data_IF_834198755884
#
_entry.id   IF_834198755884
#
_cell.length_a   1.000
_cell.length_b   1.000
_cell.length_c   1.000
_cell.angle_alpha   90.00
_cell.angle_beta   90.00
_cell.angle_gamma   90.00
#
_symmetry.space_group_name_H-M   'P 1'
#
loop_
_entity.id
_entity.type
_entity.pdbx_description
1 polymer ?
#
# COMPACT_ATOMS: atom_id res chain seq x y z
N UNK A 1 25.15 -4.83 -32.71
CA UNK A 1 25.50 -5.35 -31.30
C UNK A 1 24.36 -6.15 -31.14
N UNK A 2 24.91 -7.65 -30.68
CA UNK A 2 23.98 -8.84 -30.53
C UNK A 2 23.01 -8.45 -28.88
N UNK A 3 21.97 -8.13 -28.58
CA UNK A 3 21.22 -8.44 -27.64
C UNK A 3 21.97 -9.45 -26.51
N UNK A 4 21.92 -9.31 -25.67
CA UNK A 4 22.49 -10.21 -24.72
C UNK A 4 21.46 -11.92 -24.46
N UNK A 5 21.76 -12.68 -24.50
CA UNK A 5 20.78 -13.93 -24.48
C UNK A 5 20.07 -13.54 -23.03
N UNK A 6 19.17 -14.12 -23.04
CA UNK A 6 18.06 -13.91 -21.78
C UNK A 6 18.12 -15.41 -20.78
N UNK A 7 18.76 -15.39 -19.84
CA UNK A 7 18.51 -16.59 -19.24
C UNK A 7 17.48 -17.58 -18.97
N UNK A 8 17.18 -18.55 -19.13
CA UNK A 8 15.54 -19.13 -19.20
C UNK A 8 15.04 -19.19 -17.35
N UNK A 9 13.59 -19.12 -16.81
CA UNK A 9 13.35 -18.49 -15.50
C UNK A 9 13.92 -19.92 -14.69
N UNK A 10 14.39 -20.53 -14.83
CA UNK A 10 15.35 -22.03 -14.26
C UNK A 10 16.70 -21.15 -13.97
N UNK A 11 17.07 -19.80 -14.51
CA UNK A 11 18.44 -19.36 -14.20
C UNK A 11 18.74 -18.57 -13.48
N UNK A 12 17.12 -18.04 -12.85
CA UNK A 12 17.32 -17.07 -11.78
C UNK A 12 16.94 -17.61 -10.19
N UNK A 13 18.37 -18.05 -9.29
CA UNK A 13 19.05 -18.46 -8.01
C UNK A 13 18.23 -17.70 -7.05
N UNK A 14 18.63 -18.66 -5.91
CA UNK A 14 17.87 -18.18 -4.97
C UNK A 14 18.21 -16.93 -3.93
N UNK A 15 19.69 -16.27 -4.81
CA UNK A 15 20.57 -15.48 -4.80
C UNK A 15 19.46 -13.82 -4.89
N UNK A 16 19.67 -14.24 -6.40
CA UNK A 16 18.00 -12.94 -7.10
C UNK A 16 16.83 -12.78 -6.36
N UNK A 17 16.92 -13.63 -5.93
CA UNK A 17 15.14 -13.41 -4.71
C UNK A 17 15.50 -12.65 -3.90
N UNK A 18 16.48 -13.08 -3.02
CA UNK A 18 17.29 -12.69 -1.98
C UNK A 18 17.28 -11.20 -2.05
N UNK A 19 17.70 -10.68 -3.23
CA UNK A 19 18.55 -9.08 -3.24
C UNK A 19 17.15 -8.65 -3.46
N UNK A 20 16.11 -9.10 -4.47
CA UNK A 20 14.62 -8.25 -4.59
C UNK A 20 14.05 -8.30 -3.10
N UNK A 21 14.34 -9.41 -2.19
CA UNK A 21 13.54 -9.15 -0.95
C UNK A 21 14.25 -8.56 -0.08
N UNK A 22 15.15 -8.20 -0.12
CA UNK A 22 16.39 -6.92 0.54
C UNK A 22 16.13 -5.70 -0.21
N UNK A 23 16.23 -5.59 -0.90
CA UNK A 23 15.88 -4.38 -1.68
C UNK A 23 14.04 -3.63 -1.37
N UNK A 24 13.02 -4.58 -1.97
CA UNK A 24 11.94 -3.95 -1.33
C UNK A 24 11.67 -3.92 0.46
N UNK A 25 12.40 -4.67 1.13
CA UNK A 25 12.05 -4.72 2.84
C UNK A 25 12.65 -3.19 3.14
N UNK A 26 14.00 -2.56 2.18
CA UNK A 26 14.61 -1.55 2.51
C UNK A 26 13.44 -0.41 2.06
N UNK A 27 13.31 -0.20 1.34
CA UNK A 27 12.34 0.84 0.60
C UNK A 27 11.04 0.85 1.14
N UNK A 28 10.50 -0.45 2.02
CA UNK A 28 9.06 -0.43 2.38
C UNK A 28 9.50 0.04 3.69
N UNK A 29 10.38 0.14 4.55
CA UNK A 29 11.08 -0.18 5.49
C UNK A 29 10.97 1.63 5.64
N UNK A 30 11.88 2.38 4.54
CA UNK A 30 11.80 3.54 4.35
C UNK A 30 9.96 4.19 4.32
N UNK A 31 9.36 3.90 3.20
CA UNK A 31 8.38 4.41 3.55
C UNK A 31 7.17 4.82 4.25
N UNK A 32 7.77 3.30 5.61
CA UNK A 32 7.37 3.01 6.36
C UNK A 32 7.36 4.17 7.87
N UNK A 33 8.88 4.38 7.35
CA UNK A 33 9.01 5.56 8.47
C UNK A 33 8.41 6.93 8.36
N UNK A 34 8.43 6.94 6.53
CA UNK A 34 7.67 8.12 6.13
C UNK A 34 6.22 8.45 6.87
N UNK A 35 5.45 7.68 6.60
CA UNK A 35 4.09 7.38 7.39
C UNK A 35 4.00 8.19 8.84
N UNK A 36 4.35 7.66 9.51
CA UNK A 36 4.57 8.61 10.99
C UNK A 36 4.98 9.77 10.59
N UNK A 37 6.17 10.08 10.15
CA UNK A 37 7.39 11.44 9.99
C UNK A 37 6.70 12.29 9.56
N UNK A 38 5.70 12.26 8.23
CA UNK A 38 5.41 13.23 7.49
C UNK A 38 4.17 13.81 8.22
N UNK A 39 3.17 12.88 8.89
CA UNK A 39 2.29 14.17 9.56
C UNK A 39 2.14 14.73 10.54
N UNK A 40 3.67 14.41 11.42
CA UNK A 40 4.04 15.13 12.37
C UNK A 40 4.66 16.45 11.98
N UNK A 41 5.64 16.19 11.04
CA UNK A 41 6.19 17.48 10.24
C UNK A 41 5.02 18.22 9.75
N UNK A 42 4.05 17.95 8.88
CA UNK A 42 2.93 19.08 9.04
C UNK A 42 2.26 19.46 10.36
N UNK A 43 2.39 18.85 10.99
CA UNK A 43 1.80 19.21 12.34
C UNK A 43 2.07 19.79 13.13
N UNK A 44 3.45 19.64 13.73
CA UNK A 44 4.37 19.88 14.96
C UNK A 44 4.93 21.27 14.26
N UNK A 45 5.66 21.38 12.80
CA UNK A 45 7.08 21.83 12.35
C UNK A 45 6.38 22.87 11.32
N UNK A 46 5.82 22.79 10.75
CA UNK A 46 4.99 23.93 9.87
C UNK A 46 3.43 24.20 10.28
N UNK A 47 2.92 23.75 11.05
CA UNK A 47 1.58 24.40 11.79
C UNK A 47 0.83 24.13 11.05
N UNK A 48 0.39 22.94 9.95
CA UNK A 48 -0.50 22.85 8.94
C UNK A 48 -1.48 22.27 10.11
N UNK A 49 -2.97 22.30 9.06
CA UNK A 49 -3.99 21.93 9.53
C UNK A 49 -4.20 20.37 9.46
N UNK A 50 -5.45 19.70 10.20
CA UNK A 50 -5.74 18.64 9.69
C UNK A 50 -5.80 17.70 7.75
N UNK A 51 -6.49 18.81 7.56
CA UNK A 51 -6.52 18.41 5.84
C UNK A 51 -4.75 18.64 5.24
N UNK A 52 -4.13 19.44 5.82
CA UNK A 52 -2.84 19.60 5.13
C UNK A 52 -2.36 18.68 5.27
N UNK A 53 -1.94 18.05 6.59
CA UNK A 53 -1.73 16.42 7.29
C UNK A 53 -1.90 15.58 6.36
N UNK A 54 -3.33 15.19 6.32
CA UNK A 54 -3.75 14.00 5.18
C UNK A 54 -4.03 13.98 4.02
N UNK A 55 -3.34 15.78 3.69
CA UNK A 55 -3.03 15.75 1.80
C UNK A 55 -1.91 15.37 1.50
N UNK A 56 -1.14 16.06 2.47
CA UNK A 56 0.71 15.48 2.53
C UNK A 56 0.45 13.62 2.36
N UNK A 57 0.21 13.37 3.70
CA UNK A 57 0.36 11.67 3.69
C UNK A 57 -0.21 10.98 2.91
N UNK A 58 -1.34 11.30 1.64
CA UNK A 58 -2.08 10.67 0.96
C UNK A 58 -2.21 11.02 -0.60
N UNK A 59 -1.31 12.21 -0.99
CA UNK A 59 -1.05 12.54 -2.23
C UNK A 59 -0.39 11.67 -3.06
N UNK A 60 0.66 10.63 -2.14
CA UNK A 60 1.23 9.69 -2.59
C UNK A 60 0.86 8.83 -3.22
N UNK A 61 -0.81 8.13 -3.09
CA UNK A 61 -1.43 7.09 -3.95
C UNK A 61 -2.32 7.62 -4.96
N UNK A 62 -2.61 9.12 -5.07
CA UNK A 62 -2.67 9.79 -5.99
C UNK A 62 -2.00 9.40 -7.15
N UNK A 63 -0.85 9.85 -6.82
CA UNK A 63 0.46 10.04 -7.79
C UNK A 63 0.84 8.10 -8.72
N UNK A 64 0.61 7.38 -7.65
CA UNK A 64 0.63 6.13 -7.71
C UNK A 64 -0.58 5.32 -8.40
N UNK A 65 -1.76 6.10 -8.62
CA UNK A 65 -3.15 5.81 -9.20
C UNK A 65 -2.53 6.27 -10.90
N UNK A 66 -1.62 7.37 -11.12
CA UNK A 66 -1.60 8.10 -12.27
C UNK A 66 -0.85 7.82 -13.22
N UNK A 67 0.27 7.18 -12.38
CA UNK A 67 1.67 6.40 -12.72
C UNK A 67 1.50 5.39 -13.11
N UNK A 68 0.76 4.43 -12.26
CA UNK A 68 1.25 2.79 -12.43
C UNK A 68 0.88 2.29 -14.30
N UNK A 69 -0.54 2.78 -15.00
CA UNK A 69 -0.93 2.69 -16.45
C UNK A 69 0.37 2.87 -17.42
N UNK A 70 1.26 4.35 -17.17
CA UNK A 70 2.10 4.73 -17.68
C UNK A 70 3.48 3.46 -17.37
N UNK A 71 3.75 3.49 -16.44
CA UNK A 71 5.08 2.63 -15.81
C UNK A 71 4.73 0.97 -16.39
N UNK A 72 3.46 0.31 -16.52
CA UNK A 72 3.39 -0.89 -17.02
C UNK A 72 4.16 -0.90 -18.59
N UNK A 73 3.51 0.13 -19.38
CA UNK A 73 4.04 0.28 -21.03
C UNK A 73 5.18 0.36 -21.01
N UNK A 74 5.91 1.49 -20.48
CA UNK A 74 7.21 1.67 -20.52
C UNK A 74 8.10 0.74 -20.16
N UNK A 75 7.84 -0.40 -18.91
CA UNK A 75 8.48 -1.10 -18.89
C UNK A 75 9.02 -2.85 -19.85
N UNK A 76 7.38 -3.22 -20.49
CA UNK A 76 7.43 -3.31 -21.57
C UNK A 76 8.08 -3.20 -22.83
N UNK A 77 8.73 -2.01 -22.62
CA UNK A 77 9.44 -1.29 -23.97
C UNK A 77 10.54 -1.16 -23.44
N UNK A 78 11.11 -0.81 -22.25
CA UNK A 78 12.40 -0.34 -22.05
C UNK A 78 13.55 -1.44 -21.24
N UNK A 79 12.62 -1.98 -20.22
CA UNK A 79 13.03 -3.61 -19.93
C UNK A 79 12.65 -3.74 -18.31
N UNK A 80 12.62 -3.81 -17.53
CA UNK A 80 12.24 -3.89 -15.85
C UNK A 80 13.42 -3.28 -15.28
N UNK A 81 14.56 -3.85 -15.37
CA UNK A 81 15.61 -2.76 -14.90
C UNK A 81 16.02 -1.47 -13.95
N UNK A 82 15.93 -0.86 -15.32
CA UNK A 82 15.66 0.42 -14.82
C UNK A 82 15.00 1.20 -14.00
N UNK A 83 13.25 0.60 -14.17
CA UNK A 83 12.63 0.55 -13.43
C UNK A 83 12.76 0.02 -11.62
N UNK A 84 13.78 -0.81 -11.77
CA UNK A 84 14.05 -1.25 -10.48
C UNK A 84 14.68 -0.60 -9.61
N UNK A 85 16.05 0.60 -10.23
CA UNK A 85 16.91 1.04 -9.90
C UNK A 85 16.69 2.67 -9.72
N UNK A 86 16.50 3.65 -11.14
CA UNK A 86 16.37 4.57 -11.00
C UNK A 86 15.33 5.48 -9.98
N UNK A 87 14.10 5.14 -9.77
CA UNK A 87 13.31 5.46 -8.87
C UNK A 87 13.63 5.28 -7.47
N UNK A 88 14.59 4.34 -7.09
CA UNK A 88 15.36 4.39 -5.48
C UNK A 88 16.64 5.67 -5.26
N UNK A 89 16.97 6.05 -6.49
CA UNK A 89 18.03 7.03 -6.33
C UNK A 89 17.09 8.09 -6.46
N UNK A 90 16.39 8.31 -6.80
CA UNK A 90 15.18 9.62 -7.06
C UNK A 90 14.79 9.63 -5.39
N UNK A 91 13.88 8.39 -5.18
CA UNK A 91 13.23 8.60 -3.93
C UNK A 91 14.32 9.30 -2.53
N UNK A 92 15.90 8.84 -2.52
CA UNK A 92 17.13 8.91 -1.80
C UNK A 92 17.04 10.30 -2.12
N UNK A 93 17.06 11.03 -3.23
CA UNK A 93 16.97 12.56 -3.10
C UNK A 93 15.83 13.58 -2.61
N UNK A 94 14.45 12.59 -3.03
CA UNK A 94 13.45 13.45 -2.48
C UNK A 94 12.83 13.28 -1.08
N UNK A 95 13.63 12.33 -0.26
CA UNK A 95 14.03 11.93 1.30
C UNK A 95 14.83 13.16 1.80
N UNK A 96 15.89 13.45 1.18
CA UNK A 96 16.61 14.57 1.52
C UNK A 96 16.27 16.19 1.57
N UNK A 97 16.02 15.95 0.16
CA UNK A 97 14.71 17.39 -0.23
C UNK A 97 13.75 17.89 0.38
N UNK A 98 13.26 16.51 1.88
CA UNK A 98 12.02 16.94 2.97
C UNK A 98 12.81 17.78 3.65
N UNK A 99 14.26 17.99 3.56
CA UNK A 99 14.66 18.82 4.78
C UNK A 99 14.17 20.63 4.62
N UNK A 100 14.53 20.62 3.45
CA UNK A 100 14.31 21.84 2.45
C UNK A 100 12.82 22.24 2.52
N UNK A 101 11.47 21.12 2.29
CA UNK A 101 10.72 21.62 2.29
C UNK A 101 9.59 22.33 3.66
N UNK A 102 9.99 23.62 4.32
CA UNK A 102 9.56 24.44 4.87
C UNK A 102 8.20 25.12 4.88
N UNK A 103 7.71 24.60 3.73
CA UNK A 103 5.70 25.05 3.55
C UNK A 103 5.60 23.50 3.23
N UNK A 104 4.00 23.62 3.64
CA UNK A 104 3.08 22.62 3.18
C UNK A 104 3.10 22.29 1.81
N UNK A 105 3.39 23.11 1.00
CA UNK A 105 2.76 22.72 -0.52
C UNK A 105 3.91 21.92 -0.98
N UNK A 106 5.22 22.40 -0.57
CA UNK A 106 6.66 21.86 -0.78
C UNK A 106 6.52 20.45 -0.22
N UNK A 107 6.62 20.19 0.64
CA UNK A 107 5.97 18.93 1.80
C UNK A 107 5.27 18.04 0.58
N UNK A 108 3.88 18.26 -0.10
CA UNK A 108 3.15 17.68 -0.96
C UNK A 108 3.63 17.45 -2.37
N UNK A 109 4.38 18.42 -2.43
CA UNK A 109 4.74 18.40 -4.08
C UNK A 109 6.44 17.12 -3.66
N UNK A 110 7.03 17.20 -2.89
CA UNK A 110 7.85 16.12 -2.19
C UNK A 110 7.07 15.15 -2.52
N UNK A 111 5.84 14.82 -1.79
CA UNK A 111 5.14 13.46 -1.58
C UNK A 111 4.83 12.89 -2.97
N UNK A 112 3.99 13.66 -3.38
CA UNK A 112 3.71 13.73 -5.02
C UNK A 112 4.73 12.98 -5.76
N UNK A 113 6.15 13.04 -5.85
CA UNK A 113 7.26 12.86 -6.38
C UNK A 113 7.62 11.55 -6.07
N UNK A 114 7.57 10.97 -4.88
CA UNK A 114 7.58 10.09 -4.00
C UNK A 114 6.62 8.55 -4.30
N UNK A 115 5.31 9.69 -4.66
CA UNK A 115 4.37 8.35 -4.84
C UNK A 115 4.39 7.87 -6.36
N UNK A 116 4.68 8.87 -7.17
CA UNK A 116 5.14 8.25 -8.77
C UNK A 116 6.18 7.27 -8.77
N UNK A 117 7.39 7.55 -7.67
CA UNK A 117 8.48 7.12 -8.08
C UNK A 117 8.64 6.20 -6.95
N UNK A 118 8.16 5.66 -5.73
CA UNK A 118 7.71 4.90 -5.05
C UNK A 118 6.95 3.55 -5.98
N UNK A 119 5.75 4.30 -6.63
CA UNK A 119 4.63 2.82 -7.35
C UNK A 119 5.28 2.36 -8.50
N UNK A 120 6.18 3.21 -9.07
CA UNK A 120 6.92 2.74 -10.04
C UNK A 120 8.30 1.46 -9.91
N UNK A 121 8.97 1.52 -9.04
CA UNK A 121 9.30 0.40 -8.07
C UNK A 121 8.59 -0.59 -7.84
N UNK A 122 7.74 -0.61 -6.83
CA UNK A 122 6.88 -1.57 -6.54
C UNK A 122 6.32 -2.16 -7.58
N UNK A 123 5.63 -1.50 -8.78
CA UNK A 123 5.25 -2.11 -10.18
C UNK A 123 6.22 -3.08 -10.79
N UNK A 124 7.58 -2.50 -10.85
CA UNK A 124 8.54 -3.35 -11.23
C UNK A 124 9.18 -4.39 -10.19
N UNK A 125 9.05 -4.55 -8.61
CA UNK A 125 9.26 -5.51 -7.95
C UNK A 125 8.00 -6.30 -8.17
N UNK A 126 7.08 -6.14 -8.53
CA UNK A 126 5.61 -7.02 -8.62
C UNK A 126 5.96 -7.88 -9.73
N UNK A 127 6.17 -7.15 -10.72
CA UNK A 127 6.48 -7.71 -12.68
C UNK A 127 7.44 -9.02 -12.09
N UNK A 128 8.76 -8.20 -11.65
CA UNK A 128 10.32 -8.96 -11.58
C UNK A 128 10.42 -9.96 -10.34
N UNK A 129 9.15 -10.05 -9.32
CA UNK A 129 9.03 -11.12 -8.66
C UNK A 129 8.32 -12.50 -9.17
N UNK A 130 7.14 -12.03 -10.70
CA UNK A 130 7.05 -13.18 -10.93
C UNK A 130 7.79 -14.00 -12.11
N UNK A 131 8.62 -13.23 -12.90
CA UNK A 131 9.28 -13.30 -13.97
C UNK A 131 10.28 -14.12 -13.28
N UNK A 132 11.05 -13.68 -12.53
CA UNK A 132 12.15 -14.83 -11.54
C UNK A 132 11.86 -16.26 -10.89
N UNK A 133 10.21 -16.84 -10.92
CA UNK A 133 9.70 -17.29 -9.92
C UNK A 133 9.40 -18.66 -11.00
N UNK A 134 9.55 -19.98 -10.86
CA UNK A 134 8.87 -20.83 -11.61
C UNK A 134 7.28 -20.84 -11.89
N UNK A 135 6.47 -21.00 -12.71
CA UNK A 135 5.43 -20.92 -12.62
C UNK A 135 4.47 -21.67 -12.14
N UNK A 136 4.40 -22.51 -10.99
CA UNK A 136 4.63 -23.22 -9.84
C UNK A 136 4.64 -22.42 -8.53
N UNK A 137 5.52 -21.62 -8.58
CA UNK A 137 5.47 -20.67 -7.33
C UNK A 137 5.70 -19.17 -7.77
N UNK A 138 4.91 -18.94 -8.52
CA UNK A 138 4.41 -17.79 -8.69
C UNK A 138 3.71 -16.83 -7.76
N UNK A 139 2.71 -17.33 -7.30
CA UNK A 139 1.83 -17.17 -6.11
C UNK A 139 2.67 -17.17 -4.68
N UNK A 140 3.41 -17.73 -4.42
CA UNK A 140 4.47 -17.95 -3.39
C UNK A 140 5.49 -16.63 -3.59
N UNK A 141 5.94 -16.02 -4.64
CA UNK A 141 6.68 -15.16 -5.02
C UNK A 141 6.41 -13.90 -4.52
N UNK A 142 5.03 -13.98 -5.14
CA UNK A 142 3.84 -12.38 -4.59
C UNK A 142 3.55 -12.84 -2.89
N UNK A 143 3.25 -13.53 -2.55
CA UNK A 143 3.42 -13.76 -1.27
C UNK A 143 4.42 -13.38 -0.29
N UNK A 144 5.58 -13.72 -0.69
CA UNK A 144 7.15 -13.56 -0.12
C UNK A 144 6.63 -11.65 -0.27
N UNK A 145 6.83 -11.06 -1.34
CA UNK A 145 7.05 -9.51 -1.86
C UNK A 145 6.06 -8.97 -0.81
N UNK A 146 4.57 -9.60 -0.59
CA UNK A 146 4.13 -8.80 0.35
C UNK A 146 4.63 -8.62 1.64
N UNK A 147 5.13 -9.72 2.29
CA UNK A 147 5.57 -10.26 3.29
C UNK A 147 6.81 -9.00 3.81
N UNK A 148 7.53 -8.92 2.68
CA UNK A 148 8.85 -7.71 2.91
C UNK A 148 7.72 -6.31 3.10
N UNK A 149 6.87 -5.97 2.30
CA UNK A 149 6.41 -4.98 2.00
C UNK A 149 5.67 -4.35 3.54
N UNK A 150 4.75 -5.49 3.97
CA UNK A 150 4.54 -5.29 5.27
C UNK A 150 5.17 -5.51 6.72
N UNK A 151 6.52 -6.22 6.73
CA UNK A 151 7.25 -5.69 7.77
C UNK A 151 7.84 -4.40 7.35
N UNK A 152 8.05 -3.73 6.55
CA UNK A 152 8.49 -2.46 6.48
C UNK A 152 6.89 -1.32 6.70
N UNK A 153 6.28 -1.83 6.80
CA UNK A 153 4.79 -0.85 7.36
C UNK A 153 4.36 -1.29 8.66
N UNK A 154 5.31 -2.23 9.40
CA UNK A 154 4.97 -2.84 10.86
C UNK A 154 6.14 -2.44 11.41
N UNK A 155 6.92 -1.81 11.12
CA UNK A 155 8.53 -1.29 11.61
C UNK A 155 8.59 0.15 11.70
N UNK A 156 8.43 0.52 10.13
CA UNK A 156 8.64 1.77 10.21
C UNK A 156 8.38 2.92 10.51
N UNK A 157 7.21 2.29 10.97
CA UNK A 157 6.29 3.95 11.52
C UNK A 157 6.80 3.96 13.00
N UNK A 158 6.80 2.89 13.55
CA UNK A 158 7.91 2.77 15.24
C UNK A 158 9.07 3.23 15.03
N UNK A 159 9.90 3.18 14.14
CA UNK A 159 11.22 4.08 13.86
C UNK A 159 11.01 5.13 13.35
N UNK A 160 10.14 5.40 12.76
CA UNK A 160 9.74 6.87 12.08
C UNK A 160 9.29 7.84 13.35
N UNK A 161 8.55 7.29 14.59
CA UNK A 161 8.11 8.05 15.43
C UNK A 161 9.79 8.40 16.59
N UNK A 162 10.25 7.17 16.46
CA UNK A 162 11.68 7.04 17.61
C UNK A 162 12.56 8.51 16.85
N UNK A 163 13.05 8.11 15.97
CA UNK A 163 13.63 9.24 14.95
C UNK A 163 13.36 10.51 14.77
N UNK A 164 11.69 10.37 14.89
CA UNK A 164 11.45 12.59 15.01
C UNK A 164 11.48 12.75 16.19
N UNK A 165 11.49 12.17 17.23
CA UNK A 165 11.76 12.48 18.78
C UNK A 165 12.93 12.95 19.07
N UNK A 166 14.24 12.42 18.02
CA UNK A 166 15.36 13.24 18.03
C UNK A 166 16.01 14.27 17.13
N UNK A 167 14.80 14.42 16.39
CA UNK A 167 14.98 15.66 15.72
C UNK A 167 14.19 15.06 13.89
N UNK A 168 13.82 16.25 13.65
CA UNK A 168 12.97 16.16 12.24
C UNK A 168 13.31 15.48 10.93
N UNK A 169 15.09 16.15 11.09
CA UNK A 169 16.10 15.48 10.10
C UNK A 169 16.40 13.97 10.38
N UNK A 170 16.31 13.33 11.22
CA UNK A 170 16.57 11.99 11.41
C UNK A 170 15.80 11.23 10.58
N UNK A 171 14.59 11.21 10.20
CA UNK A 171 13.61 10.61 9.59
C UNK A 171 13.88 10.29 7.89
N UNK A 172 14.24 11.60 7.86
CA UNK A 172 14.49 11.74 6.41
C UNK A 172 15.95 11.19 5.75
N UNK A 173 16.75 11.43 6.76
CA UNK A 173 18.47 10.79 6.42
C UNK A 173 18.10 9.94 6.39
N UNK A 174 17.32 9.01 7.42
CA UNK A 174 17.15 7.47 7.43
C UNK A 174 17.03 6.48 6.23
N UNK A 175 15.35 7.53 5.48
CA UNK A 175 14.91 7.20 4.72
C UNK A 175 16.03 7.15 3.24
N UNK A 176 16.76 8.40 3.16
CA UNK A 176 17.42 8.54 1.97
C UNK A 176 18.68 7.27 2.24
N UNK A 177 19.56 7.04 3.65
CA UNK A 177 20.01 5.48 3.20
C UNK A 177 19.68 4.32 3.13
N UNK A 178 18.46 4.39 3.55
CA UNK A 178 17.63 2.91 3.41
C UNK A 178 17.39 2.92 1.98
N UNK A 179 17.05 3.89 1.03
CA UNK A 179 17.31 3.89 -0.20
C UNK A 179 17.93 4.00 -0.76
N UNK A 180 19.48 4.78 -0.29
CA UNK A 180 20.59 4.29 -1.29
C UNK A 180 20.99 2.73 -1.38
N UNK A 181 20.85 2.46 -0.21
CA UNK A 181 20.78 0.78 -0.23
C UNK A 181 20.32 0.11 -0.49
N UNK A 182 19.20 0.55 -0.99
CA UNK A 182 17.86 -0.48 -1.65
C UNK A 182 18.50 -0.34 -3.40
N UNK A 183 18.73 0.82 -3.71
CA UNK A 183 19.34 1.27 -4.88
C UNK A 183 20.96 0.50 -5.14
N UNK A 184 21.70 0.09 -4.47
CA UNK A 184 22.93 -0.30 -4.55
C UNK A 184 23.08 -2.30 -4.39
N UNK A 185 21.92 -2.09 -3.61
CA UNK A 185 21.17 -3.73 -3.37
C UNK A 185 20.68 -4.05 -4.98
N UNK A 186 19.77 -2.92 -5.70
CA UNK A 186 19.18 -3.29 -6.78
C UNK A 186 20.09 -3.36 -8.46
N UNK A 187 21.30 -3.14 -8.21
CA UNK A 187 22.34 -3.22 -9.22
C UNK A 187 22.15 -4.53 -9.32
N UNK A 188 22.22 -5.55 -8.25
CA UNK A 188 22.66 -7.17 -8.95
C UNK A 188 21.32 -7.88 -9.24
N UNK A 189 20.10 -6.98 -9.46
CA UNK A 189 19.36 -7.65 -9.92
C UNK A 189 19.39 -7.36 -12.18
N UNK A 190 19.38 -8.62 -12.82
CA UNK A 190 19.14 -8.73 -13.78
C UNK A 190 18.25 -8.10 -14.81
N UNK A 191 18.41 -8.05 -15.76
CA UNK A 191 16.97 -7.50 -16.93
C UNK A 191 16.58 -9.02 -17.03
N UNK A 192 14.68 -9.24 -16.51
CA UNK A 192 13.81 -9.92 -16.77
C UNK A 192 13.38 -10.06 -18.26
N UNK A 193 13.34 -8.89 -18.78
CA UNK A 193 12.65 -8.58 -20.51
C UNK A 193 13.13 -9.75 -21.21
N UNK A 194 12.33 -10.52 -21.49
CA UNK A 194 12.49 -11.91 -22.64
C UNK A 194 12.25 -11.49 -24.36
N UNK A 195 10.53 -11.12 -24.37
CA UNK A 195 10.88 -10.08 -25.58
C UNK A 195 9.69 -8.92 -25.71
N UNK A 196 10.13 -7.59 -26.27
CA UNK A 196 9.36 -6.79 -26.05
C UNK A 196 7.93 -6.86 -26.79
N UNK A 197 7.16 -7.03 -26.06
CA UNK A 197 5.41 -7.02 -26.43
C UNK A 197 5.56 -5.91 -27.76
N UNK A 198 5.05 -6.90 -28.91
CA UNK A 198 4.56 -5.64 -29.84
C UNK A 198 3.05 -5.73 -29.88
N UNK A 199 2.85 -3.99 -30.28
CA UNK A 199 1.82 -3.01 -30.00
C UNK A 199 0.27 -4.12 -30.13
N UNK A 200 0.23 -5.01 -31.13
CA UNK A 200 -0.83 -5.33 -31.44
C UNK A 200 -1.51 -6.55 -30.95
N UNK A 201 -1.71 -6.95 -29.41
CA UNK A 201 -2.26 -7.79 -28.76
C UNK A 201 -3.96 -7.08 -28.42
N UNK A 202 -4.86 -7.35 -29.11
CA UNK A 202 -6.17 -6.74 -28.38
C UNK A 202 -6.38 -6.72 -26.85
N UNK A 203 -6.33 -5.66 -26.69
CA UNK A 203 -7.14 -5.25 -25.28
C UNK A 203 -8.45 -5.44 -24.91
N UNK A 204 -8.71 -6.22 -23.81
CA UNK A 204 -10.14 -6.24 -23.53
C UNK A 204 -11.09 -5.45 -23.32
N UNK A 205 -12.33 -5.33 -23.66
CA UNK A 205 -12.93 -4.06 -23.19
C UNK A 205 -12.93 -3.48 -22.21
N UNK A 206 -12.91 -2.43 -21.53
CA UNK A 206 -13.18 -1.81 -20.34
C UNK A 206 -13.79 -2.30 -19.46
N UNK A 207 -15.62 -1.78 -20.44
CA UNK A 207 -16.57 -2.52 -19.63
C UNK A 207 -16.79 -4.28 -18.86
N UNK A 208 -16.16 -5.32 -19.16
CA UNK A 208 -16.33 -6.07 -19.20
C UNK A 208 -15.10 -6.73 -17.96
N UNK A 209 -13.93 -5.79 -18.12
CA UNK A 209 -12.90 -5.51 -16.28
C UNK A 209 -14.10 -4.91 -15.43
N UNK A 210 -14.58 -3.94 -15.50
CA UNK A 210 -15.51 -3.45 -14.71
C UNK A 210 -16.50 -3.71 -13.97
N UNK A 211 -16.80 -5.15 -15.06
CA UNK A 211 -18.10 -5.66 -14.05
C UNK A 211 -17.81 -6.57 -13.02
N UNK A 212 -16.22 -7.55 -13.16
CA UNK A 212 -15.36 -8.09 -12.52
C UNK A 212 -15.41 -7.69 -11.29
N UNK A 213 -14.83 -6.26 -11.47
CA UNK A 213 -13.67 -5.91 -10.08
C UNK A 213 -14.49 -4.70 -9.45
N UNK A 214 -15.80 -4.20 -10.22
CA UNK A 214 -16.80 -3.00 -9.71
C UNK A 214 -16.53 -3.36 -8.05
N UNK A 215 -17.61 -4.58 -7.91
CA UNK A 215 -17.99 -4.44 -6.41
C UNK A 215 -16.93 -5.08 -5.71
N UNK A 216 -15.84 -5.75 -6.06
CA UNK A 216 -14.65 -6.12 -4.96
C UNK A 216 -13.75 -4.98 -5.02
N UNK A 217 -13.56 -3.80 -5.83
CA UNK A 217 -13.48 -3.10 -5.70
C UNK A 217 -13.51 -1.45 -4.97
N UNK A 218 -15.25 -1.44 -5.20
CA UNK A 218 -15.61 -0.48 -4.23
C UNK A 218 -15.41 -0.85 -2.70
N UNK A 219 -15.91 -2.18 -2.49
CA UNK A 219 -15.34 -2.76 -0.92
C UNK A 219 -14.01 -2.29 -0.75
N UNK A 220 -13.06 -2.34 -1.74
CA UNK A 220 -11.42 -2.01 -1.49
C UNK A 220 -11.24 -0.94 -1.36
N UNK A 221 -11.97 0.00 -1.91
CA UNK A 221 -11.93 1.65 -2.22
C UNK A 221 -12.23 1.85 -0.40
N UNK A 222 -12.92 1.58 0.02
CA UNK A 222 -13.90 1.66 0.58
C UNK A 222 -12.75 1.30 2.56
N UNK A 223 -12.12 -0.08 2.36
CA UNK A 223 -10.96 0.07 3.26
C UNK A 223 -9.56 0.83 3.07
N UNK A 224 -9.35 0.96 1.58
CA UNK A 224 -8.46 1.72 1.67
C UNK A 224 -8.39 3.29 2.19
N UNK A 225 -9.59 3.92 2.35
CA UNK A 225 -10.10 5.20 3.06
C UNK A 225 -9.50 4.56 4.36
N UNK A 226 -10.25 4.04 5.15
CA UNK A 226 -9.62 3.61 6.11
C UNK A 226 -8.68 3.61 6.56
N UNK A 227 -8.11 2.51 5.96
CA UNK A 227 -6.40 2.52 6.30
C UNK A 227 -5.27 3.58 6.33
N UNK A 228 -5.65 4.75 5.12
CA UNK A 228 -5.15 5.62 4.47
C UNK A 228 -5.66 6.83 5.94
N UNK A 229 -6.72 6.76 6.69
CA UNK A 229 -7.29 7.26 7.88
C UNK A 229 -6.18 7.06 9.12
N UNK A 230 -6.01 5.92 9.23
CA UNK A 230 -5.15 5.33 10.26
C UNK A 230 -3.69 6.22 9.80
N UNK A 231 -3.29 5.35 8.84
CA UNK A 231 -1.86 6.15 8.14
C UNK A 231 -1.50 7.56 8.51
N UNK A 232 -2.12 8.27 7.88
CA UNK A 232 -2.26 9.96 8.05
C UNK A 232 -2.77 10.34 9.75
N UNK A 233 -3.19 9.96 10.23
CA UNK A 233 -4.17 10.67 11.50
C UNK A 233 -3.80 10.31 12.94
N UNK A 234 -2.79 8.43 13.33
CA UNK A 234 -2.53 8.20 14.46
C UNK A 234 -1.88 9.51 14.96
N UNK A 235 -0.55 9.68 14.14
CA UNK A 235 0.10 10.49 15.20
C UNK A 235 -0.59 11.59 15.79
N UNK A 236 -1.49 12.66 15.48
CA UNK A 236 -2.48 13.23 16.05
C UNK A 236 -3.43 13.03 16.77
N UNK A 237 -4.41 12.23 16.33
CA UNK A 237 -5.29 11.42 16.99
C UNK A 237 -4.81 11.06 18.94
N UNK A 238 -3.43 10.40 18.62
CA UNK A 238 -2.75 9.56 19.76
C UNK A 238 -2.78 10.72 20.60
N UNK A 239 -1.82 11.87 20.14
CA UNK A 239 -1.50 12.97 21.24
C UNK A 239 -2.57 13.76 21.46
N UNK A 240 -4.17 13.97 21.05
CA UNK A 240 -5.30 14.34 21.43
C UNK A 240 -5.92 13.65 22.54
N UNK A 241 -5.54 12.56 22.43
CA UNK A 241 -5.93 11.61 23.62
C UNK A 241 -5.07 10.75 25.00
N UNK A 242 -4.07 11.74 24.25
CA UNK A 242 -2.94 11.70 25.88
C UNK A 242 -1.70 10.99 25.74
N UNK A 243 -1.80 9.67 24.53
CA UNK A 243 -0.42 8.48 24.51
C UNK A 243 0.23 8.70 24.56
N UNK A 244 0.46 10.57 23.73
CA UNK A 244 1.98 11.02 23.68
C UNK A 244 2.86 10.34 22.06
N UNK A 245 2.68 9.07 21.72
CA UNK A 245 3.37 8.69 21.04
C UNK A 245 2.48 7.99 20.63
N UNK A 246 2.43 7.34 19.12
CA UNK A 246 1.24 6.13 17.96
C UNK A 246 2.26 5.50 17.84
N UNK A 247 3.72 5.12 18.02
CA UNK A 247 4.59 4.01 17.48
C UNK A 247 3.37 2.89 18.46
N UNK A 248 3.30 2.58 19.64
CA UNK A 248 2.84 1.77 19.88
C UNK A 248 1.24 0.94 19.27
N UNK A 249 0.91 2.02 18.87
CA UNK A 249 -0.40 1.50 18.16
C UNK A 249 -0.23 1.41 16.86
N UNK A 250 1.33 1.95 16.13
CA UNK A 250 1.16 1.14 14.78
C UNK A 250 1.76 0.01 14.99
N UNK A 251 2.83 -0.19 15.87
CA UNK A 251 2.87 -1.76 16.37
C UNK A 251 1.90 -2.57 16.44
N UNK A 252 1.08 -2.40 17.48
CA UNK A 252 -0.06 -3.31 17.74
C UNK A 252 -1.12 -3.57 15.94
N UNK A 253 -1.11 -2.51 15.19
CA UNK A 253 -1.80 -2.56 14.16
C UNK A 253 -1.36 -3.49 13.27
N UNK A 254 0.19 -3.23 12.97
CA UNK A 254 0.57 -3.95 12.22
C UNK A 254 1.18 -5.42 12.63
N UNK A 255 1.28 -5.92 13.70
CA UNK A 255 1.33 -7.20 14.56
C UNK A 255 -0.04 -7.73 13.92
N UNK A 256 -1.11 -7.23 14.37
CA UNK A 256 -2.51 -8.02 14.70
C UNK A 256 -2.72 -8.23 12.64
N UNK A 257 -1.96 -7.37 11.97
CA UNK A 257 -2.50 -7.64 10.83
C UNK A 257 -1.92 -8.55 9.91
N UNK A 258 -0.62 -8.71 10.38
CA UNK A 258 0.39 -9.68 10.03
C UNK A 258 -0.21 -11.34 10.73
N UNK A 259 -0.52 -11.33 11.65
CA UNK A 259 -0.98 -12.38 12.51
C UNK A 259 -1.95 -12.64 11.63
N UNK A 260 -3.00 -12.26 11.17
CA UNK A 260 -4.23 -13.10 10.44
C UNK A 260 -3.85 -12.67 9.15
N UNK A 261 -2.76 -12.26 8.59
CA UNK A 261 -2.37 -12.69 7.41
C UNK A 261 -2.19 -14.27 7.20
N UNK A 262 -1.33 -14.51 7.85
CA UNK A 262 -1.03 -16.48 8.45
C UNK A 262 -2.31 -16.66 8.44
N UNK A 263 -3.24 -16.86 8.62
CA UNK A 263 -4.09 -17.55 8.39
C UNK A 263 -5.41 -17.64 7.83
N UNK A 264 -5.79 -16.19 7.39
CA UNK A 264 -6.36 -15.41 6.10
C UNK A 264 -6.54 -16.25 4.58
N UNK A 265 -5.38 -16.57 4.25
CA UNK A 265 -5.23 -17.46 2.82
C UNK A 265 -5.92 -19.17 3.21
N UNK A 266 -5.43 -20.05 4.30
CA UNK A 266 -5.96 -21.05 4.79
C UNK A 266 -7.28 -20.75 5.31
N UNK A 267 -7.92 -20.07 5.25
CA UNK A 267 -9.23 -19.67 5.64
C UNK A 267 -10.31 -19.66 4.10
N UNK A 268 -9.88 -18.61 3.69
CA UNK A 268 -9.96 -18.22 2.12
C UNK A 268 -9.93 -19.51 0.89
N UNK A 269 -8.58 -20.60 1.70
CA UNK A 269 -8.90 -21.81 0.82
C UNK A 269 -10.14 -22.76 0.96
N UNK A 270 -10.23 -22.53 2.08
CA UNK A 270 -11.30 -23.74 2.93
C UNK A 270 -12.67 -23.30 2.71
N UNK A 271 -13.13 -21.99 2.87
CA UNK A 271 -14.78 -21.08 3.33
C UNK A 271 -15.13 -20.59 2.27
N UNK A 272 -13.80 -20.25 1.15
CA UNK A 272 -13.92 -18.80 0.25
C UNK A 272 -13.60 -17.68 0.24
N UNK A 273 -13.52 -17.09 -0.67
CA UNK A 273 -12.29 -15.26 -0.30
C UNK A 273 -13.87 -14.58 0.33
N UNK A 274 -15.10 -14.85 -0.19
CA UNK A 274 -16.20 -13.87 0.38
C UNK A 274 -16.15 -14.05 1.92
N UNK A 275 -16.24 -15.18 2.22
CA UNK A 275 -16.37 -15.80 3.41
C UNK A 275 -15.42 -15.15 4.48
N UNK A 276 -14.21 -15.01 4.18
CA UNK A 276 -13.15 -13.94 4.75
C UNK A 276 -13.32 -12.38 4.80
N UNK A 277 -13.65 -12.08 3.66
CA UNK A 277 -13.57 -10.26 3.55
C UNK A 277 -14.80 -10.16 3.85
N UNK A 278 -15.98 -10.78 4.29
CA UNK A 278 -17.24 -9.98 4.43
C UNK A 278 -17.05 -9.59 6.02
N UNK A 279 -16.59 -10.75 7.07
CA UNK A 279 -16.15 -10.53 8.41
C UNK A 279 -14.89 -10.04 8.43
N UNK A 280 -14.25 -9.42 7.84
CA UNK A 280 -12.92 -9.03 7.48
C UNK A 280 -13.47 -7.40 7.74
N UNK A 281 -14.12 -6.85 6.76
CA UNK A 281 -14.58 -5.51 6.90
C UNK A 281 -15.86 -5.32 7.95
N UNK A 282 -16.34 -6.20 8.41
CA UNK A 282 -17.26 -5.78 9.50
C UNK A 282 -16.32 -5.75 10.92
N UNK A 283 -15.40 -6.50 11.07
CA UNK A 283 -14.31 -6.22 12.09
C UNK A 283 -13.29 -4.73 12.23
N UNK A 284 -13.26 -4.25 10.56
CA UNK A 284 -12.24 -2.98 10.46
C UNK A 284 -13.22 -1.97 10.59
N UNK A 285 -14.35 -1.74 10.32
CA UNK A 285 -15.44 -0.56 10.63
C UNK A 285 -15.48 -0.90 12.04
N UNK A 286 -16.10 -1.90 12.77
CA UNK A 286 -15.88 -1.52 14.19
C UNK A 286 -15.12 -1.36 14.69
N UNK A 287 -13.67 -1.86 14.10
CA UNK A 287 -12.03 -1.17 15.07
C UNK A 287 -12.59 0.58 14.73
N UNK A 288 -12.44 0.88 13.57
CA UNK A 288 -12.89 2.05 13.38
C UNK A 288 -13.86 3.46 14.37
N UNK A 289 -14.95 2.63 14.61
CA UNK A 289 -15.98 2.68 15.67
C UNK A 289 -15.81 3.34 16.40
N UNK A 290 -15.27 2.01 17.59
CA UNK A 290 -13.94 1.88 18.47
C UNK A 290 -12.85 3.04 18.88
N UNK A 291 -12.22 3.35 17.81
CA UNK A 291 -11.85 4.70 17.79
C UNK A 291 -12.14 5.73 17.87
N UNK A 292 -13.55 6.05 16.84
CA UNK A 292 -14.21 7.08 17.01
C UNK A 292 -14.52 7.44 18.50
N UNK A 293 -15.03 6.36 19.37
CA UNK A 293 -15.78 6.92 20.56
C UNK A 293 -15.01 6.68 21.68
N UNK A 294 -13.83 6.51 21.45
CA UNK A 294 -12.55 5.86 22.23
C UNK A 294 -12.14 7.31 23.02
N UNK A 295 -12.15 7.15 24.57
CA UNK A 295 -12.30 8.37 25.56
C UNK A 295 -10.94 7.99 26.42
N UNK A 296 -10.54 6.35 26.58
CA UNK A 296 -9.82 6.36 27.80
C UNK A 296 -8.23 5.78 26.68
N UNK A 297 -7.26 5.83 27.52
CA UNK A 297 -6.11 5.64 26.59
C UNK A 297 -5.82 4.20 26.33
N UNK A 298 -6.49 3.20 26.71
CA UNK A 298 -6.36 1.75 26.37
C UNK A 298 -7.06 1.34 25.81
N UNK A 299 -8.63 1.99 25.13
CA UNK A 299 -9.33 1.15 23.82
C UNK A 299 -8.43 1.79 22.76
N UNK A 300 -8.02 2.48 22.35
CA UNK A 300 -7.27 2.33 20.95
C UNK A 300 -6.41 1.52 20.87
N UNK A 301 -5.94 0.69 21.62
CA UNK A 301 -5.01 -0.43 21.26
C UNK A 301 -6.03 -1.66 20.98
N UNK A 302 -6.86 -2.23 21.41
CA UNK A 302 -7.75 -3.14 21.10
C UNK A 302 -8.45 -2.69 19.84
N UNK A 303 -8.90 -1.43 19.57
CA UNK A 303 -9.43 -0.75 18.13
C UNK A 303 -8.63 -0.93 17.33
N UNK A 304 -7.28 -0.38 17.37
CA UNK A 304 -6.50 -0.28 16.17
C UNK A 304 -6.25 -1.81 15.76
N UNK A 305 -6.34 -3.01 17.12
CA UNK A 305 -5.86 -4.16 16.52
C UNK A 305 -7.14 -4.62 15.72
N UNK A 306 -8.49 -4.33 16.26
CA UNK A 306 -9.51 -4.88 15.09
C UNK A 306 -9.39 -4.48 13.86
N UNK A 307 -8.76 -3.35 14.11
CA UNK A 307 -8.60 -2.60 12.25
C UNK A 307 -7.60 -3.26 11.31
N UNK A 308 -6.16 -3.37 11.91
CA UNK A 308 -5.35 -4.50 11.66
C UNK A 308 -5.74 -5.74 11.12
N UNK A 309 -6.15 -6.48 12.03
CA UNK A 309 -7.19 -7.80 11.99
C UNK A 309 -7.84 -7.61 10.31
N UNK A 310 -9.13 -6.51 10.42
CA UNK A 310 -10.19 -6.30 9.34
C UNK A 310 -8.89 -6.15 8.21
N UNK A 311 -8.06 -5.37 7.57
CA UNK A 311 -7.36 -4.90 6.75
C UNK A 311 -6.73 -6.09 6.38
N UNK A 312 -5.96 -6.69 7.37
CA UNK A 312 -5.09 -8.09 7.34
C UNK A 312 -6.12 -8.88 6.52
N UNK A 313 -7.32 -9.20 6.70
CA UNK A 313 -8.08 -10.26 5.62
C UNK A 313 -8.51 -9.72 4.39
N UNK A 314 -8.94 -8.47 4.81
CA UNK A 314 -9.60 -7.96 3.44
C UNK A 314 -9.04 -7.67 2.21
N UNK A 315 -7.99 -6.98 2.49
CA UNK A 315 -7.17 -6.72 1.25
C UNK A 315 -6.73 -7.99 0.02
N UNK A 316 -6.01 -8.94 1.03
CA UNK A 316 -5.87 -10.42 0.31
C UNK A 316 -6.78 -11.07 0.00
N UNK A 317 -8.09 -11.07 0.29
CA UNK A 317 -9.21 -11.79 -0.38
C UNK A 317 -9.83 -11.31 -1.03
N UNK A 318 -10.15 -9.63 -1.54
CA UNK A 318 -10.37 -9.09 -2.26
C UNK A 318 -9.74 -9.23 -3.24
N UNK A 319 -8.52 -8.96 -3.52
CA UNK A 319 -7.56 -9.19 -4.45
C UNK A 319 -7.58 -10.63 -5.05
N UNK A 320 -7.57 -11.84 -3.87
CA UNK A 320 -7.80 -13.11 -4.74
C UNK A 320 -8.77 -13.22 -5.27
N UNK A 321 -10.07 -12.63 -4.69
CA UNK A 321 -11.47 -12.70 -5.48
C UNK A 321 -11.31 -12.09 -6.90
N UNK A 322 -10.95 -11.06 -7.33
CA UNK A 322 -10.74 -10.07 -8.48
C UNK A 322 -10.51 -10.86 -9.34
N UNK A 323 -9.12 -11.23 -9.17
CA UNK A 323 -8.09 -12.39 -9.88
C UNK A 323 -8.35 -13.63 -10.81
N UNK A 324 -9.10 -14.13 -9.29
CA UNK A 324 -9.61 -16.06 -9.61
C UNK A 324 -10.43 -15.49 -10.91
N UNK A 325 -11.53 -14.64 -10.52
CA UNK A 325 -12.75 -14.02 -11.41
C UNK A 325 -12.56 -14.01 -12.93
N UNK A 326 -11.17 -13.28 -12.92
CA UNK A 326 -10.48 -12.94 -14.32
C UNK A 326 -9.86 -13.79 -15.45
N UNK A 327 -10.43 -13.79 -17.01
CA UNK A 327 -9.48 -14.76 -17.64
C UNK A 327 -7.85 -14.60 -17.52
N UNK A 328 -7.55 -15.88 -17.61
CA UNK A 328 -5.65 -15.98 -17.52
C UNK A 328 -5.04 -14.76 -18.05
N UNK A 329 -5.55 -14.46 -19.53
CA UNK A 329 -4.72 -13.55 -20.50
C UNK A 329 -4.97 -11.86 -19.37
N UNK A 330 -6.18 -12.05 -18.32
CA UNK A 330 -6.88 -10.69 -18.14
C UNK A 330 -6.53 -10.48 -16.82
N UNK A 331 -5.55 -11.22 -15.85
CA UNK A 331 -5.58 -11.44 -14.73
C UNK A 331 -4.97 -10.30 -13.88
N UNK A 332 -3.78 -9.85 -14.97
CA UNK A 332 -3.15 -8.39 -14.54
C UNK A 332 -3.45 -7.31 -14.46
N UNK A 333 -4.74 -7.27 -15.92
CA UNK A 333 -5.23 -5.77 -15.91
C UNK A 333 -5.90 -5.71 -15.00
N UNK A 334 -6.86 -7.20 -14.51
CA UNK A 334 -8.07 -6.77 -13.37
C UNK A 334 -6.83 -6.64 -12.16
N UNK A 335 -5.78 -6.89 -11.56
CA UNK A 335 -4.96 -6.84 -10.36
C UNK A 335 -5.08 -4.78 -10.72
N UNK A 336 -4.42 -4.64 -12.06
CA UNK A 336 -4.17 -3.18 -11.77
C UNK A 336 -5.43 -2.22 -11.47
N UNK A 337 -6.79 -2.36 -12.41
CA UNK A 337 -7.98 -1.94 -12.05
C UNK A 337 -7.91 -1.96 -10.38
N UNK A 338 -8.14 -2.90 -9.96
CA UNK A 338 -8.48 -3.25 -8.41
C UNK A 338 -7.55 -2.68 -7.49
N UNK A 339 -6.68 -2.62 -7.58
CA UNK A 339 -5.31 -1.60 -7.16
C UNK A 339 -5.47 -0.25 -7.30
N UNK A 340 -6.42 0.47 -8.61
CA UNK A 340 -6.67 1.72 -8.82
C UNK A 340 -7.98 2.17 -7.74
N UNK A 341 -8.48 1.25 -7.27
CA UNK A 341 -9.38 1.24 -6.33
C UNK A 341 -9.35 1.54 -4.93
N UNK A 342 -8.22 1.12 -4.98
CA UNK A 342 -7.66 0.93 -3.55
C UNK A 342 -6.64 2.65 -3.31
N UNK A 343 -5.96 2.44 -4.21
CA UNK A 343 -5.25 3.55 -4.23
C UNK A 343 -6.02 5.18 -4.38
N UNK A 344 -7.39 4.74 -5.29
CA UNK A 344 -8.39 6.29 -5.18
C UNK A 344 -8.95 6.14 -3.48
N UNK A 345 -9.54 4.98 -2.65
CA UNK A 345 -9.47 5.50 -1.39
C UNK A 345 -8.67 5.81 -0.52
N UNK A 346 -7.33 5.68 -0.66
CA UNK A 346 -6.49 6.15 0.16
C UNK A 346 -5.76 7.40 -0.67
N UNK A 347 -6.58 7.96 -1.76
CA UNK A 347 -5.96 9.03 -2.23
C UNK A 347 -7.10 10.32 -1.31
N UNK A 348 -8.08 10.01 -1.29
CA UNK A 348 -9.22 10.73 -1.11
C UNK A 348 -9.27 10.80 0.71
N UNK A 349 -8.81 9.88 1.43
CA UNK A 349 -9.13 9.77 2.33
C UNK A 349 -8.59 11.35 3.37
N UNK A 350 -7.24 11.14 2.91
CA UNK A 350 -6.62 12.29 3.56
C UNK A 350 -7.40 13.99 3.76
N UNK A 351 -7.62 14.80 2.63
CA UNK A 351 -8.01 15.65 2.53
C UNK A 351 -9.68 15.23 3.25
N UNK A 352 -10.45 15.01 2.70
CA UNK A 352 -11.93 14.44 3.20
C UNK A 352 -11.73 14.41 4.55
N UNK A 353 -10.93 13.29 5.27
CA UNK A 353 -10.81 12.88 6.65
C UNK A 353 -10.52 14.21 7.36
N UNK A 354 -9.41 15.06 6.77
CA UNK A 354 -8.47 15.81 7.43
C UNK A 354 -9.35 17.26 7.57
N UNK A 355 -10.08 17.55 6.64
CA UNK A 355 -11.32 18.72 6.62
C UNK A 355 -12.64 18.37 7.81
N UNK A 356 -12.77 17.29 7.66
CA UNK A 356 -13.64 17.05 9.02
C UNK A 356 -13.14 16.92 10.47
N UNK A 357 -12.23 16.51 10.50
CA UNK A 357 -11.22 16.28 11.80
C UNK A 357 -11.28 17.65 11.98
N UNK A 358 -10.31 18.86 11.47
CA UNK A 358 -11.06 20.36 11.21
C UNK A 358 -12.12 21.22 11.38
N UNK A 359 -12.82 20.37 11.71
CA UNK A 359 -14.45 21.17 11.47
C UNK A 359 -14.93 20.35 12.50
N UNK A 360 -14.64 19.00 13.21
CA UNK A 360 -15.74 18.24 14.17
C UNK A 360 -14.31 17.32 15.09
N UNK A 361 -13.44 17.72 15.00
CA UNK A 361 -12.40 16.96 15.39
C UNK A 361 -12.49 14.98 14.94
N UNK A 362 -11.33 15.11 15.92
CA UNK A 362 -10.68 13.32 15.01
C UNK A 362 -11.78 12.51 15.99
N UNK A 363 -12.49 12.62 16.48
CA UNK A 363 -13.48 11.50 16.56
C UNK A 363 -14.69 11.24 15.14
N UNK A 364 -15.17 12.60 14.58
CA UNK A 364 -15.58 12.49 13.35
C UNK A 364 -14.66 11.75 12.59
N UNK A 365 -13.56 11.97 12.18
CA UNK A 365 -12.62 11.63 11.72
C UNK A 365 -12.25 9.91 11.45
N UNK A 366 -12.58 9.21 12.17
CA UNK A 366 -12.74 8.34 12.40
C UNK A 366 -13.99 7.71 12.01
N UNK A 367 -14.91 8.18 12.81
CA UNK A 367 -16.21 7.81 12.32
C UNK A 367 -16.46 7.55 11.04
N UNK A 368 -16.05 8.45 10.10
CA UNK A 368 -16.43 8.60 8.70
C UNK A 368 -16.04 7.25 8.31
N UNK A 369 -14.68 6.82 8.18
CA UNK A 369 -13.84 5.53 7.61
C UNK A 369 -14.84 4.17 8.78
N UNK A 370 -15.71 4.31 9.62
CA UNK A 370 -16.25 3.47 10.24
C UNK A 370 -17.71 3.52 9.34
N UNK A 371 -18.49 4.68 8.86
CA UNK A 371 -19.67 4.22 8.04
C UNK A 371 -19.05 3.88 6.42
N UNK A 372 -18.45 4.13 6.27
CA UNK A 372 -17.54 4.09 5.03
C UNK A 372 -17.16 2.64 4.45
N UNK A 373 -16.47 1.77 5.88
CA UNK A 373 -16.56 0.79 5.99
C UNK A 373 -17.75 -0.64 5.87
N UNK A 374 -18.64 -0.03 6.71
CA UNK A 374 -20.40 0.07 6.89
C UNK A 374 -20.81 -0.46 5.23
N UNK A 375 -20.66 1.11 4.56
CA UNK A 375 -21.00 0.36 3.35
C UNK A 375 -20.44 -0.96 2.60
N UNK A 376 -18.84 -0.34 2.51
CA UNK A 376 -17.97 -1.48 1.72
C UNK A 376 -18.15 -3.03 2.39
N UNK A 377 -18.86 -3.53 3.80
CA UNK A 377 -19.50 -4.26 4.07
C UNK A 377 -21.13 -4.79 3.43
N UNK A 378 -21.58 -3.72 3.33
CA UNK A 378 -23.06 -4.19 2.45
C UNK A 378 -22.98 -4.72 0.75
N UNK A 379 -21.91 -3.70 0.14
CA UNK A 379 -21.59 -4.16 -1.14
C UNK A 379 -21.12 -5.58 -0.88
N UNK A 380 -19.94 -5.77 0.33
CA UNK A 380 -19.64 -7.37 -0.07
C UNK A 380 -19.98 -8.48 0.08
N UNK A 381 -21.27 -7.86 0.76
CA UNK A 381 -22.34 -9.17 1.55
C UNK A 381 -23.20 -9.59 -0.23
N UNK A 382 -23.37 -8.52 -1.15
CA UNK A 382 -23.89 -8.55 -2.60
C UNK A 382 -23.18 -9.81 -3.15
N UNK A 383 -21.81 -9.69 -3.19
CA UNK A 383 -20.92 -10.90 -3.50
C UNK A 383 -21.00 -12.38 -2.90
N UNK A 384 -21.69 -12.60 -2.22
CA UNK A 384 -22.17 -14.08 -1.42
C UNK A 384 -23.37 -14.63 -2.57
N UNK A 385 -24.43 -13.33 -3.38
CA UNK A 385 -25.51 -13.32 -4.14
C UNK A 385 -25.02 -13.70 -5.54
N UNK A 386 -24.01 -13.78 -5.90
CA UNK A 386 -23.28 -13.50 -7.62
C UNK A 386 -23.00 -15.15 -7.34
N UNK A 387 -23.93 -16.18 -8.33
CA UNK A 387 -23.77 -17.03 -8.11
C UNK A 387 -22.13 -17.38 -9.18
N UNK A 388 -21.21 -17.74 -9.23
CA UNK A 388 -20.29 -18.18 -10.11
C UNK A 388 -20.88 -18.00 -11.67
N UNK A 389 -20.77 -17.41 -12.67
CA UNK A 389 -20.75 -17.19 -13.80
C UNK A 389 -19.41 -16.90 -14.48
N UNK A 390 -18.78 -18.21 -14.18
CA UNK A 390 -17.43 -17.96 -15.17
C UNK A 390 -18.02 -17.65 -16.45
N UNK A 391 -17.61 -16.65 -17.07
CA UNK A 391 -17.64 -16.03 -18.38
C UNK A 391 -16.61 -17.44 -19.41
N UNK A 392 -17.99 -18.28 -19.66
CA UNK A 392 -17.87 -18.87 -21.06
C UNK A 392 -17.91 -17.74 -22.10
#
# INVERSE_FOLDING_TARGET
MSAPAVAPAAAFGATTRRWLDVAVASNFLAIGILLSAVPRYVKEELGGSSAAVGTATTIFFAAALLTRPLVGRAMDRIGRRPFLTWPLLVMAVLAIGMEAAHAVWAVVLVRLLQGAFGSTFYTACAVVSTDIAPPEQRASAVARLSLMIYLGFAFGPFIGEFLFDRGSQWPWLACAVLHLFAFAVSQRLPETLRERRTADQSRPSMRSLQRVVLRPGVAQLCAGLGYSCVVAFLPSYSREIGLGSSGALFFTYACSALLVRVFSGRLADRFGYVAVAVPGLFVFGLGHFLMAIARTEWLPFPAIAMTGIGFGAVFPALTALAVDRAPDEQRGQVLGVFLSFNDLGNAIAGPAVGAIADAAGFRWGYGVPAIVAAFGFVVALGLRRSPDRSLT
#
